data_IF_201638161185
#
_entry.id   IF_201638161185
#
_cell.length_a   1.000
_cell.length_b   1.000
_cell.length_c   1.000
_cell.angle_alpha   90.00
_cell.angle_beta   90.00
_cell.angle_gamma   90.00
#
_symmetry.space_group_name_H-M   'P 1'
#
loop_
_entity.id
_entity.type
_entity.pdbx_description
1 polymer ?
#
# COMPACT_ATOMS: atom_id res chain seq x y z
N UNK A 1 45.54 -2.39 -14.36
CA UNK A 1 45.56 -1.31 -15.42
C UNK A 1 44.82 -1.03 -16.33
N UNK A 2 44.54 -0.24 -17.07
CA UNK A 2 43.80 -0.52 -18.90
C UNK A 2 44.63 -0.29 -19.89
N UNK A 3 44.56 -1.21 -20.50
CA UNK A 3 45.28 -0.90 -21.83
C UNK A 3 44.71 -0.60 -23.17
N UNK A 4 45.08 -0.09 -24.10
CA UNK A 4 44.54 0.22 -25.30
C UNK A 4 44.56 -0.39 -26.73
N UNK A 5 43.79 -1.34 -27.26
CA UNK A 5 44.30 -2.22 -28.66
C UNK A 5 43.51 -1.88 -29.35
N UNK A 6 44.45 -1.88 -30.62
CA UNK A 6 43.68 -1.40 -32.07
C UNK A 6 43.10 -2.74 -32.77
N UNK A 7 42.27 -2.40 -33.44
CA UNK A 7 41.08 -3.62 -34.22
C UNK A 7 40.72 -2.72 -34.85
N UNK A 8 41.35 -3.18 -35.74
CA UNK A 8 40.98 -2.82 -37.42
C UNK A 8 41.07 -0.84 -37.61
N UNK A 9 39.96 -0.03 -37.54
CA UNK A 9 39.33 1.12 -37.72
C UNK A 9 38.68 1.64 -36.31
N UNK A 10 38.62 0.52 -35.21
CA UNK A 10 38.69 0.83 -33.71
C UNK A 10 39.49 0.62 -32.76
N UNK A 11 39.83 1.86 -31.83
CA UNK A 11 40.14 1.75 -30.48
C UNK A 11 39.83 0.96 -29.05
N UNK A 12 39.81 -0.12 -28.45
CA UNK A 12 39.06 -0.74 -27.28
C UNK A 12 40.19 -0.61 -26.17
N UNK A 13 39.51 -0.32 -25.24
CA UNK A 13 40.27 -0.32 -23.93
C UNK A 13 39.54 -1.23 -23.45
N UNK A 14 40.82 -2.39 -22.73
CA UNK A 14 40.54 -3.30 -22.31
C UNK A 14 41.21 -3.05 -20.29
N UNK A 15 40.07 -3.38 -19.61
CA UNK A 15 40.26 -3.34 -18.25
C UNK A 15 39.82 -4.65 -17.23
N UNK A 16 40.61 -4.71 -16.31
CA UNK A 16 40.09 -5.57 -15.32
C UNK A 16 39.44 -4.89 -13.98
N UNK A 17 38.34 -5.52 -13.39
CA UNK A 17 37.54 -4.97 -12.55
C UNK A 17 37.59 -6.03 -11.61
N UNK A 18 36.74 -6.39 -9.85
CA UNK A 18 36.18 -7.18 -9.61
C UNK A 18 35.01 -6.89 -9.32
N UNK A 19 34.33 -8.26 -10.05
CA UNK A 19 32.98 -8.19 -9.62
C UNK A 19 32.21 -8.17 -8.21
N UNK A 20 30.85 -8.22 -8.03
CA UNK A 20 30.70 -7.91 -6.08
C UNK A 20 30.87 -9.29 -6.01
N UNK A 21 31.16 -10.28 -6.02
CA UNK A 21 31.96 -11.65 -5.42
C UNK A 21 33.21 -11.94 -5.45
N UNK A 22 33.89 -10.42 -5.52
CA UNK A 22 35.76 -10.63 -5.32
C UNK A 22 36.09 -11.21 -6.72
N UNK A 23 35.36 -11.62 -7.89
CA UNK A 23 35.84 -12.71 -8.64
C UNK A 23 36.65 -11.53 -10.10
N UNK A 24 37.81 -11.86 -10.52
CA UNK A 24 38.53 -10.94 -11.70
C UNK A 24 37.64 -10.99 -12.74
N UNK A 25 36.88 -9.96 -12.88
CA UNK A 25 36.43 -9.59 -14.60
C UNK A 25 37.04 -8.85 -15.89
N UNK A 26 37.00 -8.75 -17.33
CA UNK A 26 37.53 -8.23 -17.92
C UNK A 26 36.86 -7.48 -18.16
N UNK A 27 36.84 -6.12 -18.52
CA UNK A 27 36.04 -5.26 -19.53
C UNK A 27 36.58 -4.44 -20.79
N UNK A 28 36.33 -4.74 -21.55
CA UNK A 28 35.98 -3.81 -23.22
C UNK A 28 35.11 -2.65 -23.76
N UNK A 29 35.57 -1.86 -23.89
CA UNK A 29 34.75 -0.64 -24.55
C UNK A 29 35.55 -0.16 -25.51
N UNK A 30 34.79 -0.12 -26.62
CA UNK A 30 35.18 0.37 -28.47
C UNK A 30 35.25 2.18 -28.45
N UNK A 31 36.09 2.40 -28.94
CA UNK A 31 35.88 3.58 -29.53
C UNK A 31 36.56 4.25 -31.10
N UNK A 32 35.85 5.21 -31.93
CA UNK A 32 36.14 5.53 -32.91
C UNK A 32 37.19 6.40 -32.83
N UNK A 33 37.61 6.69 -32.40
CA UNK A 33 39.08 7.76 -32.17
C UNK A 33 40.10 7.18 -30.48
N UNK A 34 41.55 7.60 -31.26
CA UNK A 34 42.41 7.12 -30.28
C UNK A 34 42.31 7.91 -29.21
N UNK A 35 42.21 9.09 -29.08
CA UNK A 35 41.70 10.07 -27.92
C UNK A 35 40.52 9.62 -27.11
N UNK A 36 39.09 9.41 -27.75
CA UNK A 36 38.29 8.69 -26.81
C UNK A 36 38.72 7.61 -26.11
N UNK A 37 39.20 6.36 -27.02
CA UNK A 37 39.84 5.24 -26.15
C UNK A 37 40.99 6.25 -24.85
N UNK A 38 41.63 6.89 -25.22
CA UNK A 38 42.71 7.04 -23.71
C UNK A 38 41.74 7.92 -22.93
N UNK A 39 41.28 8.73 -23.04
CA UNK A 39 40.45 9.58 -22.28
C UNK A 39 39.54 8.59 -20.88
N UNK A 40 38.66 8.06 -21.71
CA UNK A 40 38.10 6.71 -21.83
C UNK A 40 39.23 5.56 -20.58
N UNK A 41 40.15 5.35 -20.95
CA UNK A 41 41.17 4.91 -19.96
C UNK A 41 41.81 5.02 -18.81
N UNK A 42 42.06 6.31 -19.03
CA UNK A 42 42.20 7.40 -18.03
C UNK A 42 41.04 7.63 -16.98
N UNK A 43 39.67 7.84 -17.11
CA UNK A 43 39.02 7.71 -16.41
C UNK A 43 38.24 6.23 -15.95
N UNK A 44 38.59 5.16 -16.43
CA UNK A 44 38.32 3.48 -15.75
C UNK A 44 39.68 3.70 -14.87
N UNK A 45 40.77 4.24 -15.08
CA UNK A 45 41.58 4.09 -14.21
C UNK A 45 41.38 4.80 -12.46
N UNK A 46 41.23 6.00 -13.07
CA UNK A 46 41.09 6.76 -11.73
C UNK A 46 39.34 5.84 -10.73
N UNK A 47 38.66 5.97 -11.69
CA UNK A 47 37.46 5.06 -11.35
C UNK A 47 37.64 3.63 -10.39
N UNK A 48 38.48 3.32 -11.00
CA UNK A 48 38.95 1.67 -10.27
C UNK A 48 39.73 2.18 -9.17
N UNK A 49 40.49 3.06 -9.34
CA UNK A 49 41.55 3.69 -7.99
C UNK A 49 40.40 4.08 -6.96
N UNK A 50 39.60 5.11 -7.20
CA UNK A 50 39.43 5.81 -6.20
C UNK A 50 37.68 4.87 -5.87
N UNK A 51 37.62 3.68 -6.35
CA UNK A 51 36.26 2.88 -5.73
C UNK A 51 35.19 3.10 -6.32
N UNK A 52 35.18 4.12 -7.46
CA UNK A 52 34.07 4.87 -8.14
C UNK A 52 33.34 3.82 -9.12
N UNK A 53 33.83 2.78 -9.56
CA UNK A 53 33.91 1.91 -10.73
C UNK A 53 32.40 1.49 -10.23
N UNK A 54 31.38 1.65 -11.40
CA UNK A 54 30.34 1.04 -11.52
C UNK A 54 30.64 -0.57 -12.15
N UNK A 55 30.18 -1.47 -11.81
CA UNK A 55 30.32 -2.79 -12.11
C UNK A 55 28.94 -2.76 -12.66
N UNK A 56 30.02 -3.31 -14.37
CA UNK A 56 28.98 -3.78 -14.91
C UNK A 56 27.40 -4.83 -14.76
N UNK A 57 25.94 -4.27 -13.93
CA UNK A 57 25.10 -5.66 -14.33
C UNK A 57 24.17 -5.64 -15.14
N UNK A 58 23.53 -6.61 -15.82
CA UNK A 58 22.56 -6.61 -16.02
C UNK A 58 20.88 -6.42 -15.79
N UNK A 59 21.42 -6.29 -14.36
CA UNK A 59 19.90 -6.32 -13.44
C UNK A 59 18.76 -5.23 -13.90
N UNK A 60 17.54 -6.17 -14.00
CA UNK A 60 16.66 -4.86 -14.75
C UNK A 60 15.51 -4.77 -13.36
N UNK A 61 15.13 -3.36 -13.98
CA UNK A 61 13.98 -3.01 -12.83
C UNK A 61 13.41 -3.90 -11.86
N UNK A 62 12.73 -4.47 -12.98
CA UNK A 62 11.85 -5.88 -12.34
C UNK A 62 12.31 -6.68 -11.37
N UNK A 63 13.88 -7.02 -11.50
CA UNK A 63 14.46 -8.09 -10.86
C UNK A 63 15.01 -7.55 -9.35
N UNK A 64 15.52 -5.75 -9.47
CA UNK A 64 15.64 -4.96 -8.10
C UNK A 64 14.74 -4.89 -7.56
N UNK A 65 13.11 -4.61 -7.79
CA UNK A 65 12.08 -4.12 -7.53
C UNK A 65 11.76 -5.61 -6.45
N UNK A 66 12.29 -6.72 -7.24
CA UNK A 66 11.64 -7.82 -6.61
C UNK A 66 12.75 -8.63 -5.02
N UNK A 67 14.38 -7.90 -5.59
CA UNK A 67 15.07 -8.54 -4.39
C UNK A 67 14.66 -6.97 -3.38
N UNK A 68 14.59 -5.67 -3.71
CA UNK A 68 14.26 -4.87 -2.63
C UNK A 68 13.03 -4.94 -1.85
N UNK A 69 11.89 -5.63 -2.44
CA UNK A 69 10.69 -5.95 -1.59
C UNK A 69 10.81 -6.79 -0.22
N UNK A 70 11.53 -7.70 -0.49
CA UNK A 70 11.50 -8.58 0.97
C UNK A 70 12.47 -7.76 2.10
N UNK A 71 13.12 -7.47 1.39
CA UNK A 71 14.32 -6.68 2.54
C UNK A 71 13.42 -4.97 3.29
N UNK A 72 12.55 -4.08 2.47
CA UNK A 72 11.59 -3.46 2.50
C UNK A 72 11.17 -3.91 3.70
N UNK A 73 10.18 -4.89 3.09
CA UNK A 73 9.15 -4.86 4.06
C UNK A 73 9.27 -5.93 5.59
N UNK A 74 10.25 -6.56 5.58
CA UNK A 74 11.16 -7.21 6.73
C UNK A 74 11.55 -5.79 8.13
N UNK A 75 12.60 -5.41 7.52
CA UNK A 75 13.21 -3.96 7.93
C UNK A 75 12.26 -3.15 8.66
N UNK A 76 11.01 -3.01 8.42
CA UNK A 76 10.19 -2.05 8.15
C UNK A 76 8.69 -2.44 8.67
N UNK A 77 8.92 -3.79 8.94
CA UNK A 77 7.46 -4.50 9.71
C UNK A 77 6.63 -4.34 8.89
N UNK A 78 6.14 -4.26 7.55
CA UNK A 78 4.87 -3.85 6.96
C UNK A 78 4.15 -4.70 7.20
N UNK A 79 2.70 -3.41 7.74
CA UNK A 79 1.61 -4.44 8.28
C UNK A 79 0.84 -5.00 6.74
N UNK A 80 0.23 -6.60 6.34
CA UNK A 80 0.32 -7.02 5.24
C UNK A 80 -0.87 -6.27 3.68
N UNK A 81 -1.04 -5.19 4.29
CA UNK A 81 -2.17 -4.51 3.34
C UNK A 81 -0.85 -3.50 2.30
N UNK A 82 -0.36 -3.22 3.12
CA UNK A 82 0.83 -2.32 2.83
C UNK A 82 2.08 -3.31 1.88
N UNK A 83 2.19 -4.74 2.07
CA UNK A 83 3.13 -4.94 1.42
C UNK A 83 1.77 -5.42 0.00
N UNK A 84 1.32 -5.86 -0.01
CA UNK A 84 0.00 -6.07 -0.96
C UNK A 84 0.06 -5.46 -2.29
N UNK A 85 -0.46 -3.95 -1.43
CA UNK A 85 -0.37 -2.75 -1.79
C UNK A 85 0.82 -2.64 -2.78
N UNK A 86 2.25 -2.75 -2.55
CA UNK A 86 3.53 -2.01 -2.93
C UNK A 86 3.88 -3.50 -3.93
N UNK A 87 3.41 -4.83 -3.62
CA UNK A 87 3.33 -5.83 -5.03
C UNK A 87 2.40 -5.27 -6.06
N UNK A 88 0.98 -4.74 -5.63
CA UNK A 88 0.73 -4.71 -6.67
C UNK A 88 0.85 -2.89 -7.58
N UNK A 89 1.49 -2.41 -6.90
CA UNK A 89 2.15 -1.25 -8.00
C UNK A 89 2.91 -1.72 -8.28
N UNK A 90 3.81 -2.29 -7.74
CA UNK A 90 5.28 -2.98 -8.97
C UNK A 90 4.59 -3.98 -9.79
N UNK A 91 3.47 -4.69 -10.12
CA UNK A 91 3.19 -5.44 -10.94
C UNK A 91 2.26 -4.97 -12.12
N UNK A 92 1.58 -4.08 -11.31
CA UNK A 92 0.06 -3.18 -12.03
C UNK A 92 0.95 -1.99 -12.80
N UNK A 93 1.84 -1.14 -12.15
CA UNK A 93 1.69 0.36 -12.87
C UNK A 93 3.28 0.43 -12.88
N UNK A 94 4.73 -0.25 -12.66
CA UNK A 94 5.74 -0.17 -13.19
C UNK A 94 6.47 -1.67 -13.84
N UNK A 95 6.06 -2.53 -13.75
CA UNK A 95 6.72 -3.67 -14.76
C UNK A 95 6.26 -3.67 -15.96
N UNK A 96 5.30 -3.48 -16.24
CA UNK A 96 4.67 -3.44 -17.36
C UNK A 96 5.58 -2.05 -18.78
N UNK A 97 5.78 -0.98 -17.87
CA UNK A 97 6.96 0.09 -18.53
C UNK A 97 8.19 -0.52 -18.33
N UNK A 98 8.59 -0.32 -17.01
CA UNK A 98 10.09 0.09 -17.11
C UNK A 98 10.53 -1.22 -16.34
N UNK A 99 9.65 -2.56 -16.47
CA UNK A 99 10.79 -3.60 -15.86
C UNK A 99 11.58 -4.24 -16.55
N UNK A 100 11.75 -4.45 -17.87
CA UNK A 100 12.67 -5.09 -18.71
C UNK A 100 13.67 -3.62 -19.10
N UNK A 101 13.78 -3.07 -18.47
CA UNK A 101 14.91 -2.23 -19.15
C UNK A 101 15.95 -2.37 -17.49
N UNK A 102 17.28 -2.72 -18.29
CA UNK A 102 18.22 -2.58 -17.18
C UNK A 102 18.67 -1.13 -16.45
N UNK A 103 18.95 -1.68 -15.17
CA UNK A 103 18.78 -0.26 -14.03
C UNK A 103 19.75 0.57 -13.99
N UNK A 104 21.16 0.21 -14.12
CA UNK A 104 22.13 1.28 -15.01
C UNK A 104 21.44 2.08 -16.38
N UNK A 105 21.13 1.57 -17.40
CA UNK A 105 20.58 2.39 -18.22
C UNK A 105 19.18 3.23 -17.99
N UNK A 106 18.28 3.08 -16.85
CA UNK A 106 17.62 4.02 -16.47
C UNK A 106 18.10 5.38 -16.41
N UNK A 107 16.85 6.72 -17.02
CA UNK A 107 17.86 7.80 -17.47
C UNK A 107 16.30 8.45 -16.18
N UNK A 108 17.01 9.92 -15.60
CA UNK A 108 15.37 10.81 -15.05
C UNK A 108 14.62 10.92 -16.10
N UNK A 109 14.78 11.19 -17.29
CA UNK A 109 13.85 11.19 -18.77
C UNK A 109 12.74 9.94 -18.98
N UNK A 110 13.64 9.17 -18.63
CA UNK A 110 12.92 7.78 -18.61
C UNK A 110 11.19 7.84 -17.43
N UNK A 111 12.18 8.35 -16.47
CA UNK A 111 10.60 8.29 -15.48
C UNK A 111 9.92 9.24 -15.79
N UNK A 112 10.82 10.75 -16.05
CA UNK A 112 9.22 11.82 -16.54
C UNK A 112 8.06 11.55 -17.55
N UNK A 113 8.63 10.23 -18.76
CA UNK A 113 7.98 9.67 -19.31
C UNK A 113 7.23 9.00 -19.53
N UNK A 114 7.70 7.92 -18.08
CA UNK A 114 6.87 6.93 -17.51
C UNK A 114 5.61 7.43 -16.64
N UNK A 115 6.16 8.74 -15.97
CA UNK A 115 5.22 9.29 -15.01
C UNK A 115 3.81 10.07 -15.88
N UNK A 116 4.47 10.94 -16.81
CA UNK A 116 3.58 11.35 -18.27
C UNK A 116 2.36 9.97 -18.60
N UNK A 117 2.85 8.96 -18.76
CA UNK A 117 2.36 7.13 -19.04
C UNK A 117 1.20 7.06 -18.24
N UNK A 118 1.87 6.66 -16.92
CA UNK A 118 0.61 7.02 -16.16
C UNK A 118 -0.25 7.93 -15.90
N UNK A 119 -0.32 9.13 -15.98
CA UNK A 119 -1.14 9.70 -15.92
C UNK A 119 -2.48 9.63 -17.12
N UNK A 120 -1.82 8.76 -18.26
CA UNK A 120 -2.91 8.27 -19.19
C UNK A 120 -3.25 6.96 -19.02
N UNK A 121 -2.95 6.31 -18.19
CA UNK A 121 -3.34 4.78 -17.80
C UNK A 121 -4.33 4.73 -17.23
N UNK A 122 -5.43 3.65 -17.61
CA UNK A 122 -6.80 3.94 -17.02
C UNK A 122 -6.46 2.84 -16.13
N UNK A 123 -7.59 3.21 -14.85
CA UNK A 123 -7.18 2.24 -13.98
C UNK A 123 -7.71 0.59 -13.66
N UNK A 124 -6.94 0.19 -13.37
CA UNK A 124 -7.27 -1.71 -13.19
C UNK A 124 -6.79 -2.23 -15.18
N UNK A 125 -5.79 -1.46 -15.72
CA UNK A 125 -5.51 -1.62 -17.10
C UNK A 125 -4.34 -3.20 -16.75
N UNK A 126 -3.73 -2.96 -16.01
CA UNK A 126 -2.85 -4.57 -15.65
C UNK A 126 -3.60 -4.58 -13.91
N UNK A 127 -3.35 -6.29 -13.97
CA UNK A 127 -3.95 -7.31 -12.64
C UNK A 127 -2.79 -8.19 -12.55
N UNK A 128 -1.89 -8.40 -11.65
CA UNK A 128 -1.05 -9.19 -11.36
C UNK A 128 0.07 -9.12 -12.42
N UNK A 129 -0.03 -7.83 -13.27
CA UNK A 129 1.09 -7.82 -14.32
C UNK A 129 0.26 -7.87 -15.59
N UNK A 130 -0.66 -8.73 -15.79
CA UNK A 130 -1.52 -9.44 -16.60
C UNK A 130 -2.57 -8.40 -17.69
N UNK A 131 -2.20 -7.53 -18.58
CA UNK A 131 -3.25 -6.54 -19.30
C UNK A 131 -4.92 -7.22 -19.38
N UNK A 132 -5.57 -6.07 -18.83
CA UNK A 132 -6.92 -6.34 -18.96
C UNK A 132 -7.37 -5.64 -19.82
N UNK A 133 -9.19 -6.36 -20.48
CA UNK A 133 -9.70 -6.04 -21.15
C UNK A 133 -11.00 -4.94 -20.41
N UNK A 134 -10.98 -3.73 -20.81
CA UNK A 134 -11.69 -2.72 -20.24
C UNK A 134 -12.58 -2.18 -20.63
N UNK A 135 -13.77 -2.13 -20.02
CA UNK A 135 -15.02 -1.36 -20.41
C UNK A 135 -14.88 0.04 -21.08
N UNK A 136 -15.82 0.46 -21.70
CA UNK A 136 -15.30 1.81 -22.49
C UNK A 136 -15.99 3.17 -20.97
N UNK A 137 -16.68 2.65 -19.90
CA UNK A 137 -16.17 3.67 -18.43
C UNK A 137 -15.41 3.42 -18.44
N UNK A 138 -14.26 2.56 -17.91
CA UNK A 138 -13.22 2.01 -17.17
C UNK A 138 -12.08 2.56 -18.03
N UNK A 139 -12.46 2.65 -19.06
CA UNK A 139 -11.29 3.08 -19.88
C UNK A 139 -11.13 5.11 -19.74
N UNK A 140 -12.17 5.26 -19.14
CA UNK A 140 -11.89 6.68 -19.18
C UNK A 140 -11.90 7.75 -17.52
N UNK A 141 -11.39 6.43 -16.85
CA UNK A 141 -11.27 6.52 -15.44
C UNK A 141 -9.57 6.50 -15.13
N UNK A 142 -8.84 7.27 -14.98
CA UNK A 142 -7.25 7.36 -15.35
C UNK A 142 -6.67 7.15 -14.08
N UNK A 143 -5.53 6.75 -13.43
CA UNK A 143 -4.59 7.04 -12.33
C UNK A 143 -4.74 8.55 -11.72
N UNK A 144 -5.10 8.71 -11.14
CA UNK A 144 -5.00 10.19 -9.93
C UNK A 144 -3.63 10.66 -9.94
N UNK A 145 -3.03 11.72 -9.53
CA UNK A 145 -2.09 12.34 -9.71
C UNK A 145 -1.39 11.18 -8.03
N UNK A 146 -2.42 11.23 -7.10
CA UNK A 146 -1.84 10.83 -5.69
C UNK A 146 -1.23 9.23 -5.86
N UNK A 147 -2.10 8.82 -6.72
CA UNK A 147 -1.44 7.05 -6.92
C UNK A 147 -0.32 7.29 -7.56
N UNK A 148 0.09 7.98 -8.75
CA UNK A 148 1.39 8.54 -9.69
C UNK A 148 2.44 8.63 -8.57
N UNK A 149 1.89 10.02 -7.15
CA UNK A 149 2.69 10.01 -6.31
C UNK A 149 3.45 8.93 -5.02
N UNK A 150 2.43 8.17 -5.11
CA UNK A 150 2.83 6.51 -4.27
C UNK A 150 3.67 5.86 -5.23
N UNK A 151 3.47 5.93 -6.37
CA UNK A 151 4.49 5.00 -7.16
C UNK A 151 5.77 5.59 -7.19
N UNK A 152 6.03 7.23 -7.28
CA UNK A 152 7.15 7.88 -7.32
C UNK A 152 7.93 7.78 -6.25
N UNK A 153 7.15 7.78 -4.48
CA UNK A 153 7.73 7.58 -3.72
C UNK A 153 8.47 6.04 -2.97
N UNK A 154 7.52 4.78 -3.78
CA UNK A 154 8.13 4.17 -3.71
C UNK A 154 9.28 3.66 -4.55
N UNK A 155 9.17 3.99 -5.28
CA UNK A 155 10.58 4.24 -6.56
C UNK A 155 11.82 5.23 -5.92
N UNK A 156 11.80 6.16 -5.60
CA UNK A 156 12.48 6.69 -4.47
C UNK A 156 13.07 6.13 -3.80
N UNK A 157 12.79 5.50 -2.84
CA UNK A 157 13.06 4.44 -1.84
C UNK A 157 13.78 3.62 -2.49
N UNK A 158 13.15 2.58 -3.55
CA UNK A 158 14.01 1.46 -3.93
C UNK A 158 15.10 1.73 -4.62
N UNK A 159 15.43 2.57 -5.41
CA UNK A 159 16.71 3.41 -6.06
C UNK A 159 17.90 3.75 -5.34
N UNK A 160 17.17 4.42 -3.92
CA UNK A 160 18.51 4.94 -2.71
C UNK A 160 18.72 3.23 -2.49
N UNK A 161 17.94 2.41 -2.36
CA UNK A 161 18.82 1.29 -1.92
C UNK A 161 19.59 0.66 -3.21
N UNK A 162 19.28 1.12 -4.58
CA UNK A 162 20.40 0.42 -5.36
C UNK A 162 21.65 0.88 -5.45
N UNK A 163 21.51 2.79 -4.61
CA UNK A 163 22.40 3.07 -4.84
C UNK A 163 23.40 2.92 -3.44
N UNK A 164 22.84 2.38 -2.76
CA UNK A 164 23.53 1.54 -1.89
C UNK A 164 24.09 0.80 -1.80
N UNK A 165 23.91 -0.55 -2.72
CA UNK A 165 23.90 -1.97 -3.39
C UNK A 165 24.99 -1.54 -4.47
N UNK A 166 25.73 -0.67 -4.39
CA UNK A 166 26.81 -0.53 -5.83
C UNK A 166 25.45 -0.33 -6.56
N UNK A 167 24.56 -0.70 -7.32
CA UNK A 167 24.23 -0.86 -8.55
C UNK A 167 24.17 0.46 -9.66
N UNK A 168 24.21 1.31 -8.91
CA UNK A 168 23.99 2.63 -9.50
C UNK A 168 24.69 3.89 -8.58
N UNK A 169 25.80 4.64 -9.33
CA UNK A 169 26.51 5.85 -8.50
C UNK A 169 25.64 6.98 -8.15
N UNK A 170 24.46 6.76 -8.70
CA UNK A 170 23.15 8.19 -8.12
C UNK A 170 22.08 7.44 -8.96
N UNK A 171 20.90 8.29 -7.76
CA UNK A 171 19.54 8.02 -7.98
C UNK A 171 19.02 9.14 -9.45
N UNK A 172 18.39 8.02 -10.83
CA UNK A 172 18.15 8.55 -11.70
C UNK A 172 16.74 9.14 -11.38
N UNK A 173 15.77 9.22 -10.43
CA UNK A 173 14.49 9.84 -9.65
C UNK A 173 14.59 11.03 -9.84
N UNK A 174 13.19 11.84 -10.41
CA UNK A 174 13.43 13.20 -10.50
C UNK A 174 13.22 13.98 -9.18
N UNK A 175 13.57 14.73 -8.62
CA UNK A 175 13.65 15.39 -7.36
C UNK A 175 12.60 15.81 -6.89
N UNK A 176 11.42 16.28 -8.07
CA UNK A 176 10.49 17.15 -8.04
C UNK A 176 9.22 15.59 -7.94
N UNK A 177 8.64 15.08 -7.26
CA UNK A 177 7.57 14.41 -7.42
C UNK A 177 6.18 14.89 -7.73
N UNK A 178 5.35 13.99 -8.76
CA UNK A 178 4.22 14.60 -9.83
C UNK A 178 3.22 15.46 -9.01
N UNK A 179 2.91 16.03 -9.33
CA UNK A 179 1.65 17.21 -8.90
C UNK A 179 0.52 16.31 -8.82
N UNK A 180 0.12 16.04 -7.22
CA UNK A 180 -0.99 15.99 -7.36
C UNK A 180 -2.19 16.93 -6.68
N UNK A 181 -3.34 17.14 -7.50
CA UNK A 181 -4.39 17.91 -7.55
C UNK A 181 -5.10 17.10 -7.10
N UNK A 182 -5.66 17.43 -5.51
CA UNK A 182 -6.58 16.98 -4.78
C UNK A 182 -7.89 17.99 -4.92
N UNK A 183 -8.67 17.32 -5.56
CA UNK A 183 -9.77 18.46 -5.01
C UNK A 183 -9.88 18.51 -3.69
N UNK A 184 -10.33 19.70 -2.73
CA UNK A 184 -10.84 20.00 -1.22
C UNK A 184 -12.25 18.78 -1.53
N UNK A 185 -12.33 18.12 -0.97
CA UNK A 185 -13.75 17.11 -0.61
C UNK A 185 -14.56 18.45 0.25
N UNK A 186 -15.39 18.36 -0.13
CA UNK A 186 -16.73 19.29 0.47
C UNK A 186 -16.61 18.82 1.99
N UNK A 187 -16.60 19.32 3.06
CA UNK A 187 -16.84 19.26 4.68
C UNK A 187 -18.21 20.13 4.38
N UNK A 188 -19.22 18.43 5.08
CA UNK A 188 -20.70 19.07 5.35
C UNK A 188 -20.56 20.19 6.68
N UNK A 189 -21.41 20.78 6.50
CA UNK A 189 -21.88 21.49 7.87
C UNK A 189 -22.35 20.39 8.64
N UNK A 190 -22.75 21.23 9.86
CA UNK A 190 -23.64 20.17 11.00
C UNK A 190 -24.64 20.40 10.35
N UNK A 191 -25.94 21.34 10.00
CA UNK A 191 -27.08 21.29 9.37
C UNK A 191 -27.60 19.88 8.52
N UNK A 192 -26.37 19.59 7.39
CA UNK A 192 -25.90 18.85 6.45
C UNK A 192 -26.29 17.60 7.12
N UNK A 193 -24.85 17.25 8.13
CA UNK A 193 -24.99 16.31 8.84
C UNK A 193 -26.03 15.93 9.72
N UNK A 194 -26.65 16.56 10.29
CA UNK A 194 -27.86 16.22 10.71
C UNK A 194 -29.18 15.61 9.99
N UNK A 195 -29.34 16.41 8.79
CA UNK A 195 -30.27 16.20 7.99
C UNK A 195 -29.84 14.99 7.29
N UNK A 196 -28.87 14.21 6.76
CA UNK A 196 -28.05 13.29 6.67
C UNK A 196 -28.74 12.23 7.36
N UNK A 197 -28.37 12.26 8.45
CA UNK A 197 -29.17 11.15 9.74
C UNK A 197 -30.04 11.11 9.82
N UNK A 198 -31.40 12.08 9.11
CA UNK A 198 -32.37 11.98 9.32
C UNK A 198 -33.32 11.41 8.41
N UNK A 199 -32.15 11.45 7.56
CA UNK A 199 -32.88 10.31 6.10
C UNK A 199 -32.45 8.66 6.52
N UNK A 200 -31.61 8.54 7.20
CA UNK A 200 -31.64 7.33 6.87
C UNK A 200 -32.40 6.19 7.85
N UNK A 201 -32.58 5.42 7.17
CA UNK A 201 -33.62 4.34 7.28
C UNK A 201 -32.86 3.12 8.39
N UNK A 202 -31.71 2.85 7.77
CA UNK A 202 -31.02 1.48 8.19
C UNK A 202 -30.72 1.46 9.28
N UNK A 203 -30.74 1.21 10.54
CA UNK A 203 -30.53 1.41 11.81
C UNK A 203 -28.93 0.93 12.27
N UNK A 204 -28.35 -0.10 11.38
CA UNK A 204 -27.08 -0.47 11.49
C UNK A 204 -26.59 1.15 10.66
N UNK A 205 -26.31 1.33 9.34
CA UNK A 205 -26.35 2.65 8.97
C UNK A 205 -26.05 3.56 9.34
N UNK A 206 -27.17 3.79 10.17
CA UNK A 206 -27.48 5.26 11.26
C UNK A 206 -26.65 5.06 12.02
N UNK A 207 -26.61 4.24 13.20
CA UNK A 207 -25.60 4.26 14.60
C UNK A 207 -24.48 4.15 13.63
N UNK A 208 -23.61 3.43 12.63
CA UNK A 208 -22.24 3.68 12.26
C UNK A 208 -21.79 4.80 11.80
N UNK A 209 -22.48 5.57 11.17
CA UNK A 209 -22.64 6.91 10.84
C UNK A 209 -22.63 7.72 12.28
N UNK A 210 -23.56 7.71 12.94
CA UNK A 210 -23.52 8.64 14.31
C UNK A 210 -22.46 8.68 14.80
N UNK A 211 -21.81 7.54 15.14
CA UNK A 211 -20.56 7.38 15.98
C UNK A 211 -19.26 7.40 15.22
N UNK A 212 -19.51 7.76 13.59
CA UNK A 212 -18.51 8.67 13.05
C UNK A 212 -18.38 9.69 12.80
N UNK A 213 -19.48 10.39 13.02
CA UNK A 213 -19.99 11.90 12.93
C UNK A 213 -19.18 12.22 14.70
N UNK A 214 -19.85 11.74 15.83
CA UNK A 214 -20.13 12.69 17.14
C UNK A 214 -18.50 11.97 17.43
N UNK A 215 -18.00 10.57 17.52
CA UNK A 215 -16.27 10.09 17.69
C UNK A 215 -15.52 10.15 16.99
N UNK A 216 -15.56 10.38 15.64
CA UNK A 216 -14.87 10.54 14.71
C UNK A 216 -13.97 9.13 14.57
N UNK A 217 -15.14 8.04 14.94
CA UNK A 217 -14.05 6.76 14.14
C UNK A 217 -14.33 6.63 12.64
N UNK A 218 -12.95 5.81 12.75
CA UNK A 218 -12.78 5.04 11.12
C UNK A 218 -13.99 3.91 11.37
N UNK A 219 -14.25 3.32 10.09
CA UNK A 219 -15.17 2.18 9.38
C UNK A 219 -14.88 1.00 10.09
N UNK A 220 -13.03 0.80 10.28
CA UNK A 220 -12.91 -0.70 10.39
C UNK A 220 -12.65 -0.20 12.52
N UNK A 221 -12.40 0.69 13.01
CA UNK A 221 -12.98 0.91 14.27
C UNK A 221 -14.19 0.90 15.33
N UNK A 222 -15.09 1.35 14.29
CA UNK A 222 -16.45 0.95 14.11
C UNK A 222 -16.53 -0.45 14.51
N UNK A 223 -16.58 -1.23 12.88
CA UNK A 223 -16.69 -2.16 13.33
C UNK A 223 -16.18 -3.62 14.01
N UNK A 224 -14.98 -2.61 14.46
CA UNK A 224 -13.91 -3.46 15.91
C UNK A 224 -14.64 -3.24 16.75
N UNK A 225 -15.61 -2.36 17.32
CA UNK A 225 -16.35 -2.25 18.52
C UNK A 225 -17.48 -3.81 19.02
N UNK A 226 -16.89 -4.17 20.16
CA UNK A 226 -17.81 -5.06 20.88
C UNK A 226 -18.54 -4.17 21.91
N UNK A 227 -19.68 -5.42 22.88
CA UNK A 227 -20.44 -4.69 23.55
C UNK A 227 -19.88 -4.29 25.10
N UNK A 228 -18.44 -5.43 25.75
CA UNK A 228 -17.89 -4.73 26.60
C UNK A 228 -16.93 -3.56 26.16
N UNK A 229 -16.66 -2.76 25.01
CA UNK A 229 -15.80 -1.65 24.90
C UNK A 229 -16.31 -0.34 25.55
N UNK A 230 -17.97 -0.72 25.57
CA UNK A 230 -19.16 0.37 25.93
C UNK A 230 -19.34 0.23 28.11
N UNK A 231 -19.06 1.27 28.64
CA UNK A 231 -19.09 1.32 29.91
C UNK A 231 -20.43 2.38 30.09
N UNK A 232 -21.67 2.06 30.25
CA UNK A 232 -22.69 3.58 30.48
C UNK A 232 -22.47 3.95 31.60
N UNK A 233 -21.94 3.35 32.41
CA UNK A 233 -22.32 3.96 34.17
C UNK A 233 -20.98 4.98 34.29
N UNK A 234 -20.02 4.95 33.47
CA UNK A 234 -18.72 5.41 33.48
C UNK A 234 -19.31 7.01 33.34
N UNK A 235 -17.73 7.94 34.35
CA UNK A 235 -17.97 9.15 33.44
C UNK A 235 -19.35 9.71 33.98
N UNK A 236 -19.42 9.85 35.71
CA UNK A 236 -21.30 10.02 36.14
C UNK A 236 -22.52 9.72 35.88
N UNK A 237 -22.09 8.62 34.65
CA UNK A 237 -23.60 7.88 34.01
C UNK A 237 -24.14 8.49 32.57
N UNK A 238 -22.77 9.20 32.21
CA UNK A 238 -22.64 10.00 30.72
C UNK A 238 -22.26 8.84 30.08
N UNK A 239 -20.84 7.91 30.42
CA UNK A 239 -20.86 6.98 29.58
C UNK A 239 -19.90 6.72 28.46
N UNK A 240 -19.56 5.56 28.60
CA UNK A 240 -17.38 5.92 27.76
C UNK A 240 -17.73 4.59 26.84
N UNK A 241 -16.69 5.07 25.93
CA UNK A 241 -16.88 3.93 24.85
C UNK A 241 -15.20 4.01 24.39
N UNK A 242 -14.40 2.74 24.52
CA UNK A 242 -12.71 2.62 24.52
C UNK A 242 -13.03 1.92 23.28
N UNK A 243 -12.13 2.55 21.83
CA UNK A 243 -11.48 1.85 21.36
C UNK A 243 -10.26 1.09 20.49
N UNK A 244 -10.12 0.15 21.04
CA UNK A 244 -9.00 -0.28 21.10
C UNK A 244 -8.94 -2.12 19.80
N UNK A 245 -9.70 -1.78 18.89
CA UNK A 245 -9.20 -2.39 17.90
C UNK A 245 -9.67 -1.97 16.26
N UNK A 246 -9.75 -2.58 15.88
CA UNK A 246 -10.00 -2.84 14.19
C UNK A 246 -10.30 -3.82 13.49
N UNK A 247 -11.51 -4.10 12.52
CA UNK A 247 -12.16 -4.82 11.72
C UNK A 247 -11.37 -4.44 10.87
N UNK A 248 -10.93 -5.44 9.73
CA UNK A 248 -10.20 -5.45 8.12
C UNK A 248 -10.62 -6.74 7.36
N UNK A 249 -10.69 -6.54 5.86
CA UNK A 249 -10.31 -7.92 5.17
C UNK A 249 -9.10 -7.98 4.95
N UNK A 250 -8.41 -8.52 5.25
CA UNK A 250 -6.89 -8.74 4.94
C UNK A 250 -6.61 -10.72 3.81
N UNK A 251 -5.81 -10.55 2.69
CA UNK A 251 -5.73 -11.41 1.99
C UNK A 251 -5.14 -12.97 3.12
N UNK A 252 -5.18 -14.28 3.01
CA UNK A 252 -5.06 -15.18 4.32
C UNK A 252 -3.37 -14.90 3.65
N UNK A 253 -2.70 -15.30 2.35
CA UNK A 253 -1.24 -14.90 2.00
C UNK A 253 -0.14 -14.08 2.75
N UNK A 254 -1.16 -12.73 2.68
CA UNK A 254 -0.78 -11.99 3.62
C UNK A 254 -0.96 -12.23 5.45
N UNK A 255 -1.71 -12.57 5.76
CA UNK A 255 -1.44 -12.89 7.11
C UNK A 255 -0.61 -14.20 7.39
N UNK A 256 -0.23 -15.11 7.04
CA UNK A 256 0.68 -15.88 7.09
C UNK A 256 2.43 -15.15 7.51
N UNK A 257 2.60 -13.84 7.03
CA UNK A 257 3.54 -13.12 6.97
C UNK A 257 2.91 -12.24 8.16
N UNK A 258 2.15 -11.82 8.85
CA UNK A 258 2.09 -11.23 10.04
C UNK A 258 2.13 -11.32 11.28
N UNK A 259 2.93 -10.58 11.95
CA UNK A 259 2.88 -10.90 13.63
C UNK A 259 1.44 -11.85 14.70
N UNK A 260 1.69 -12.63 14.72
CA UNK A 260 0.30 -13.03 15.18
C UNK A 260 0.08 -12.41 16.46
N UNK A 261 1.11 -11.79 17.33
CA UNK A 261 0.23 -11.12 18.14
C UNK A 261 -0.84 -9.04 18.03
N UNK A 262 0.17 -9.53 16.65
CA UNK A 262 -1.17 -7.54 16.04
C UNK A 262 -2.60 -8.09 15.42
N UNK A 263 -3.08 -9.68 15.96
CA UNK A 263 -4.07 -10.20 15.70
C UNK A 263 -4.96 -10.55 17.27
N UNK A 264 -5.99 -10.16 17.31
CA UNK A 264 -6.72 -10.48 18.31
C UNK A 264 -7.99 -12.04 17.77
N UNK A 265 -8.37 -11.79 16.40
CA UNK A 265 -9.29 -12.95 15.82
C UNK A 265 -9.18 -13.15 14.14
N UNK A 266 -9.12 -13.97 14.12
CA UNK A 266 -9.53 -14.22 12.41
C UNK A 266 -10.74 -15.49 12.37
N UNK A 267 -12.11 -14.25 11.45
CA UNK A 267 -13.31 -15.04 11.51
C UNK A 267 -13.32 -15.66 10.78
N UNK A 268 -14.07 -16.86 10.74
CA UNK A 268 -14.56 -17.97 9.87
C UNK A 268 -14.96 -17.26 8.29
N UNK A 269 -14.44 -17.92 7.23
CA UNK A 269 -14.66 -17.16 5.77
C UNK A 269 -16.79 -17.00 5.71
N UNK A 270 -16.92 -16.23 5.40
CA UNK A 270 -18.42 -15.46 5.04
C UNK A 270 -18.70 -16.31 3.58
N UNK A 271 -17.53 -16.89 2.81
CA UNK A 271 -17.82 -17.79 1.61
C UNK A 271 -16.61 -18.55 1.86
N UNK A 272 -17.06 -19.88 1.23
CA UNK A 272 -16.32 -20.85 1.10
C UNK A 272 -15.49 -20.51 -0.04
N UNK A 273 -13.97 -20.77 0.13
CA UNK A 273 -12.97 -20.54 -0.77
C UNK A 273 -12.67 -19.39 -0.45
N UNK A 274 -13.24 -18.38 0.45
CA UNK A 274 -12.57 -16.93 -0.06
C UNK A 274 -10.88 -16.88 0.39
N UNK A 275 -10.32 -15.87 -0.57
CA UNK A 275 -8.67 -16.12 -0.98
C UNK A 275 -8.39 -14.97 0.74
N UNK A 276 -9.65 -14.18 0.78
CA UNK A 276 -9.75 -13.47 1.92
C UNK A 276 -10.39 -13.49 3.77
N UNK A 277 -9.86 -13.20 4.46
CA UNK A 277 -10.74 -13.24 6.00
C UNK A 277 -10.98 -11.83 6.57
N UNK A 278 -11.77 -11.85 7.56
CA UNK A 278 -12.55 -10.39 8.26
C UNK A 278 -11.25 -10.97 9.28
N UNK A 279 -10.17 -9.48 9.67
CA UNK A 279 -9.87 -10.37 11.00
C UNK A 279 -9.60 -8.72 11.76
N UNK A 280 -9.80 -9.09 12.68
CA UNK A 280 -9.81 -8.18 14.25
C UNK A 280 -8.17 -7.89 14.68
N UNK A 281 -7.89 -6.55 14.50
CA UNK A 281 -6.43 -6.27 15.08
C UNK A 281 -6.31 -5.17 16.00
N UNK A 282 -5.04 -5.89 16.24
CA UNK A 282 -4.75 -3.87 17.17
C UNK A 282 -4.58 -2.53 16.77
N UNK A 283 -4.91 -1.57 17.04
CA UNK A 283 -4.50 -0.50 16.47
C UNK A 283 -3.23 -0.75 16.08
N UNK A 284 -2.46 0.17 14.52
CA UNK A 284 -1.70 0.62 14.17
C UNK A 284 -0.54 1.40 15.40
N UNK A 285 -1.23 2.03 15.98
CA UNK A 285 -0.32 2.66 17.36
C UNK A 285 -0.90 2.52 18.25
N UNK A 286 -0.08 2.80 19.72
CA UNK A 286 -0.58 3.18 20.96
C UNK A 286 -1.56 3.73 21.49
N UNK A 287 -1.47 5.35 20.71
CA UNK A 287 -2.08 6.43 20.40
C UNK A 287 -3.48 5.91 19.82
N UNK A 288 -3.59 5.83 19.35
CA UNK A 288 -5.32 4.88 18.55
C UNK A 288 -5.51 4.05 19.75
N UNK A 289 -5.25 3.74 20.25
CA UNK A 289 -6.45 2.95 21.76
C UNK A 289 -6.88 4.20 22.74
N UNK A 290 -8.60 4.76 22.60
CA UNK A 290 -8.56 5.93 23.35
C UNK A 290 -10.29 5.94 23.97
N UNK A 291 -10.52 6.13 25.13
CA UNK A 291 -11.48 6.21 25.65
C UNK A 291 -12.11 7.65 25.08
N UNK A 292 -13.50 7.06 24.77
CA UNK A 292 -14.46 8.57 24.51
C UNK A 292 -15.81 8.56 24.93
N UNK A 293 -16.13 10.11 25.94
CA UNK A 293 -17.21 10.11 26.13
C UNK A 293 -18.65 10.05 25.44
N UNK A 294 -19.83 9.61 25.97
CA UNK A 294 -20.80 9.39 25.39
C UNK A 294 -21.66 10.71 25.10
N UNK A 295 -22.38 11.00 23.82
CA UNK A 295 -23.22 11.74 24.40
C UNK A 295 -24.83 11.11 24.44
N UNK A 296 -25.47 11.47 24.93
CA UNK A 296 -26.97 11.14 25.56
C UNK A 296 -27.71 10.70 24.43
N UNK A 297 -28.01 11.27 23.29
CA UNK A 297 -28.79 10.82 22.07
C UNK A 297 -27.93 9.11 21.54
N UNK A 298 -26.43 9.41 21.68
CA UNK A 298 -25.63 8.43 21.41
C UNK A 298 -25.78 6.77 21.91
N UNK A 299 -26.01 7.01 23.78
CA UNK A 299 -26.04 6.47 24.46
C UNK A 299 -27.27 5.95 24.24
N UNK A 300 -28.58 6.13 23.78
CA UNK A 300 -29.79 6.09 24.11
C UNK A 300 -29.97 5.07 22.73
N UNK A 301 -29.20 5.44 21.60
CA UNK A 301 -29.32 4.58 20.60
C UNK A 301 -28.73 3.02 20.47
N UNK A 302 -27.39 3.52 21.36
CA UNK A 302 -26.55 2.30 21.38
C UNK A 302 -27.36 1.20 22.62
N UNK A 303 -28.03 1.76 23.47
CA UNK A 303 -28.96 0.95 24.34
C UNK A 303 -30.37 -0.10 23.60
N UNK A 304 -30.70 0.75 22.40
CA UNK A 304 -31.71 0.23 21.43
C UNK A 304 -30.87 -0.66 20.72
N UNK A 305 -29.81 -0.36 20.13
CA UNK A 305 -28.83 -1.28 19.26
C UNK A 305 -28.71 -2.46 19.92
N UNK A 306 -28.43 -2.46 21.19
CA UNK A 306 -27.86 -4.05 22.15
C UNK A 306 -29.45 -4.68 22.11
N UNK A 307 -30.55 -4.00 22.81
CA UNK A 307 -31.85 -4.86 22.54
C UNK A 307 -31.88 -5.29 21.44
N UNK A 308 -32.00 -4.70 20.52
CA UNK A 308 -32.09 -5.50 19.11
C UNK A 308 -31.04 -6.26 18.43
N UNK A 309 -29.86 -5.93 19.06
CA UNK A 309 -28.82 -7.58 18.88
C UNK A 309 -29.70 -8.92 19.73
N UNK A 310 -29.75 -8.96 20.49
CA UNK A 310 -30.25 -9.42 21.66
C UNK A 310 -31.67 -10.24 21.24
N UNK A 311 -32.62 -9.37 20.56
CA UNK A 311 -33.68 -9.75 19.81
C UNK A 311 -33.26 -10.72 18.61
N UNK A 312 -32.48 -9.95 18.06
CA UNK A 312 -31.85 -10.96 16.73
C UNK A 312 -31.29 -12.34 16.85
N UNK A 313 -30.81 -12.79 18.08
CA UNK A 313 -29.70 -13.72 18.41
C UNK A 313 -31.19 -14.47 18.91
N UNK A 314 -32.46 -14.09 19.55
CA UNK A 314 -33.60 -14.88 20.12
C UNK A 314 -34.36 -15.70 18.89
N UNK A 315 -34.16 -14.71 17.95
CA UNK A 315 -34.83 -15.36 16.78
C UNK A 315 -34.49 -15.99 15.74
N UNK A 316 -33.28 -16.27 16.06
CA UNK A 316 -32.61 -17.38 15.06
C UNK A 316 -32.27 -18.97 15.85
N UNK A 317 -32.83 -18.73 16.79
CA UNK A 317 -32.99 -20.62 17.09
C UNK A 317 -31.98 -21.25 16.92
N UNK A 318 -30.77 -20.73 17.94
CA UNK A 318 -29.46 -21.67 17.84
C UNK A 318 -28.76 -21.69 16.79
N UNK A 319 -29.19 -21.29 15.67
CA UNK A 319 -28.68 -20.80 14.40
C UNK A 319 -27.79 -19.39 14.35
N UNK A 320 -27.54 -18.69 15.48
CA UNK A 320 -26.99 -17.33 15.69
C UNK A 320 -25.42 -17.93 15.90
N UNK A 321 -24.42 -17.22 15.03
CA UNK A 321 -23.13 -17.20 15.01
C UNK A 321 -22.69 -16.20 15.89
N UNK A 322 -22.85 -15.67 17.15
CA UNK A 322 -22.37 -14.56 17.89
C UNK A 322 -20.74 -14.70 17.98
N UNK A 323 -20.63 -13.48 16.97
CA UNK A 323 -18.75 -13.27 16.17
C UNK A 323 -18.77 -11.79 17.64
N UNK A 324 -19.52 -11.64 18.59
CA UNK A 324 -18.52 -10.76 19.64
C UNK A 324 -18.42 -9.16 19.28
N UNK A 325 -19.14 -8.96 18.11
CA UNK A 325 -18.72 -7.32 17.79
C UNK A 325 -20.25 -6.90 17.94
N UNK A 326 -20.01 -5.48 18.27
CA UNK A 326 -20.98 -4.44 18.45
C UNK A 326 -21.75 -4.63 16.49
N UNK A 327 -21.25 -4.57 15.42
CA UNK A 327 -21.74 -4.84 14.09
C UNK A 327 -22.00 -6.34 13.76
N UNK A 328 -23.14 -6.60 13.44
CA UNK A 328 -23.27 -7.90 13.15
C UNK A 328 -24.45 -8.20 12.42
N UNK A 329 -24.49 -8.87 11.13
CA UNK A 329 -25.51 -9.30 10.68
C UNK A 329 -26.66 -10.16 11.39
N UNK A 330 -27.94 -10.02 10.63
CA UNK A 330 -28.91 -10.90 11.43
C UNK A 330 -28.71 -12.71 11.68
N UNK A 331 -27.54 -13.31 10.77
CA UNK A 331 -27.15 -14.34 11.92
C UNK A 331 -25.91 -14.61 12.16
N UNK A 332 -25.44 -12.66 13.64
CA UNK A 332 -24.21 -13.05 14.23
C UNK A 332 -23.15 -13.03 13.51
N UNK A 333 -22.87 -12.70 12.33
CA UNK A 333 -21.34 -12.99 11.63
C UNK A 333 -21.14 -11.55 11.74
N UNK A 334 -19.97 -10.77 11.44
CA UNK A 334 -19.58 -9.67 11.39
C UNK A 334 -20.00 -9.00 10.20
N UNK A 335 -20.26 -7.52 10.16
CA UNK A 335 -20.22 -6.59 9.09
C UNK A 335 -18.90 -6.68 8.58
N UNK A 336 -18.80 -6.64 7.57
CA UNK A 336 -17.70 -6.56 6.32
C UNK A 336 -17.49 -5.10 5.96
N UNK A 337 -16.43 -4.07 6.12
CA UNK A 337 -15.90 -2.92 5.74
C UNK A 337 -16.83 -2.61 4.57
N UNK A 338 -16.48 -3.43 3.50
CA UNK A 338 -16.77 -3.19 2.06
C UNK A 338 -18.82 -3.02 1.63
N UNK A 339 -19.05 -3.86 3.01
CA UNK A 339 -20.27 -4.16 2.86
C UNK A 339 -21.19 -2.23 3.42
N UNK A 340 -20.94 -2.12 4.27
CA UNK A 340 -20.50 -0.84 5.03
C UNK A 340 -20.76 0.50 4.10
N UNK A 341 -19.38 0.18 3.89
CA UNK A 341 -18.93 1.20 2.73
C UNK A 341 -20.22 1.23 1.57
N UNK A 342 -20.63 0.09 0.89
CA UNK A 342 -21.63 0.13 0.02
C UNK A 342 -22.65 0.27 0.11
N UNK A 343 -23.61 0.25 1.54
CA UNK A 343 -24.98 0.78 2.21
C UNK A 343 -24.83 2.38 1.49
N UNK A 344 -23.62 3.12 2.43
CA UNK A 344 -23.49 4.18 2.48
C UNK A 344 -23.43 5.14 1.24
N UNK A 345 -23.10 4.52 0.23
CA UNK A 345 -23.15 5.09 -1.67
C UNK A 345 -24.82 4.27 -1.98
N UNK A 346 -25.31 3.58 -1.53
CA UNK A 346 -26.73 3.29 -1.98
C UNK A 346 -27.95 4.12 -1.68
#
# INVERSE_FOLDING_TARGET
MASILRRGDSYSVRFKYKDHAGRICEGWESFKTKKEAQDRKISVEKELLDGTFLIPDAMTVAEMLYKWLPIQSSKHKWAPKTYTHTVAMIQNLVVPYLGKKQIQKVQTYDLEQFYATLSRTPRGLYKQGVKQTLTDKQKRQFLTGASIREVHAMLKTAFSYAVEWGLLLKSPIPREAPKSTSEERAIWDEKTMLAALQTMTDPTLHLAVHLSMILSLRVGEILGLQPGDIDFDAADGRGTITVGRSLQRTEKAALEKTDPNQIYHIFPDQREGSSSALVLKKPKTKKSSRTLYLTKPLKEELLAWLEKLRQDELAMDGRYRNCGQLFRLPNGMPVAPEALSKWYRT
#
